data_IF_203035993642
#
_entry.id   IF_203035993642
#
_cell.length_a   1.000
_cell.length_b   1.000
_cell.length_c   1.000
_cell.angle_alpha   90.00
_cell.angle_beta   90.00
_cell.angle_gamma   90.00
#
_symmetry.space_group_name_H-M   'P 1'
#
loop_
_entity.id
_entity.type
_entity.pdbx_description
1 polymer ?
#
# COMPACT_ATOMS: atom_id res chain seq x y z
N UNK A 1 -5.53 1.36 17.79
CA UNK A 1 -4.94 2.04 16.66
C UNK A 1 -4.15 2.91 17.06
N UNK A 2 -2.68 2.64 16.73
CA UNK A 2 -1.47 2.95 16.96
C UNK A 2 -0.84 4.23 15.64
N UNK A 3 -0.75 5.16 16.04
CA UNK A 3 -0.58 6.83 15.50
C UNK A 3 1.22 6.44 15.36
N UNK A 4 1.77 6.47 14.81
CA UNK A 4 3.24 6.98 13.91
C UNK A 4 3.08 8.57 13.85
N UNK A 5 4.31 8.97 14.43
CA UNK A 5 4.61 10.13 14.12
C UNK A 5 5.71 10.47 12.76
N UNK A 6 5.71 11.42 11.61
CA UNK A 6 6.42 11.48 10.93
C UNK A 6 7.94 11.57 11.07
N UNK A 7 8.97 10.40 11.32
CA UNK A 7 10.24 10.32 11.57
C UNK A 7 10.35 8.92 9.89
N UNK A 8 11.64 9.27 8.97
CA UNK A 8 11.50 9.08 7.97
C UNK A 8 12.77 7.76 8.80
N UNK A 9 13.37 7.63 9.59
CA UNK A 9 14.29 6.05 10.17
C UNK A 9 13.23 5.21 10.81
N UNK A 10 12.25 5.97 11.43
CA UNK A 10 10.62 4.58 11.83
C UNK A 10 9.84 4.50 10.65
N UNK A 11 10.04 4.80 9.44
CA UNK A 11 9.28 4.23 8.21
C UNK A 11 10.01 2.76 8.30
N UNK A 12 11.33 2.70 8.14
CA UNK A 12 12.09 1.86 7.92
C UNK A 12 12.39 0.53 8.72
N UNK A 13 12.01 0.98 10.17
CA UNK A 13 11.57 -0.09 11.21
C UNK A 13 10.47 -0.61 10.81
N UNK A 14 9.59 -0.58 10.04
CA UNK A 14 8.12 -1.02 9.75
C UNK A 14 8.41 -1.88 8.58
N UNK A 15 9.32 -2.12 7.81
CA UNK A 15 9.77 -3.17 7.12
C UNK A 15 10.31 -4.11 7.87
N UNK A 16 9.33 -5.27 7.45
CA UNK A 16 9.37 -6.71 7.55
C UNK A 16 10.26 -7.78 6.98
N UNK A 17 10.89 -6.79 5.82
CA UNK A 17 12.09 -7.76 4.83
C UNK A 17 12.81 -6.69 4.73
N UNK A 18 14.16 -8.01 4.60
CA UNK A 18 15.60 -7.53 4.79
C UNK A 18 16.07 -7.25 3.05
N UNK A 19 15.17 -7.52 2.27
CA UNK A 19 15.59 -7.59 1.10
C UNK A 19 14.52 -6.71 -0.03
N UNK A 20 14.84 -6.34 -1.19
CA UNK A 20 13.19 -6.20 -1.92
C UNK A 20 13.16 -7.51 -2.90
N UNK A 21 13.94 -8.64 -2.77
CA UNK A 21 13.71 -10.00 -3.41
C UNK A 21 13.06 -10.50 -2.62
N UNK A 22 12.93 -10.30 -1.34
CA UNK A 22 12.15 -11.45 -0.34
C UNK A 22 10.55 -10.31 -0.35
N UNK A 23 10.58 -9.23 0.01
CA UNK A 23 9.63 -8.86 -0.21
C UNK A 23 8.81 -9.28 -1.96
N UNK A 24 9.20 -9.26 -2.95
CA UNK A 24 8.64 -9.71 -4.08
C UNK A 24 8.22 -11.08 -4.43
N UNK A 25 8.91 -11.79 -3.68
CA UNK A 25 9.02 -13.11 -3.56
C UNK A 25 7.66 -13.20 -2.29
N UNK A 26 7.37 -12.89 -1.32
CA UNK A 26 6.10 -12.49 0.14
C UNK A 26 5.16 -12.26 -1.61
N UNK A 27 5.26 -11.10 -2.07
CA UNK A 27 3.78 -10.12 -3.09
C UNK A 27 3.67 -11.93 -3.92
N UNK A 28 4.19 -12.24 -4.88
CA UNK A 28 4.15 -13.23 -5.53
C UNK A 28 3.47 -14.93 -4.94
N UNK A 29 3.87 -14.77 -3.33
CA UNK A 29 3.05 -16.04 -2.74
C UNK A 29 1.35 -15.71 -2.48
N UNK A 30 1.49 -14.53 -1.61
CA UNK A 30 0.66 -14.13 -1.83
C UNK A 30 -0.53 -13.61 -2.74
N UNK A 31 -0.12 -13.41 -3.89
CA UNK A 31 -0.75 -13.49 -5.61
C UNK A 31 -1.07 -14.85 -5.48
N UNK A 32 -0.56 -15.99 -5.67
CA UNK A 32 -0.94 -17.14 -6.13
C UNK A 32 -1.84 -17.98 -4.87
N UNK A 33 -2.10 -17.47 -4.08
CA UNK A 33 -3.27 -18.06 -2.85
C UNK A 33 -4.55 -16.96 -3.00
N UNK A 34 -4.19 -15.92 -3.47
CA UNK A 34 -5.39 -14.96 -3.26
C UNK A 34 -5.86 -14.01 -4.59
N UNK A 35 -5.33 -13.81 -5.46
CA UNK A 35 -5.36 -12.79 -6.51
C UNK A 35 -6.71 -13.09 -6.74
N UNK A 36 -7.38 -14.52 -6.95
CA UNK A 36 -8.81 -14.51 -7.42
C UNK A 36 -9.84 -13.68 -6.58
N UNK A 37 -9.18 -13.38 -5.38
CA UNK A 37 -10.63 -11.96 -4.70
C UNK A 37 -10.26 -10.77 -4.81
N UNK A 38 -9.45 -10.56 -5.91
CA UNK A 38 -9.05 -9.03 -6.42
C UNK A 38 -9.84 -9.25 -7.59
N UNK A 39 -10.25 -8.20 -7.87
CA UNK A 39 -11.32 -7.62 -9.65
C UNK A 39 -10.01 -7.17 -10.68
N UNK A 40 -9.96 -7.17 -11.92
CA UNK A 40 -9.24 -6.58 -12.56
C UNK A 40 -8.67 -5.23 -12.30
N UNK A 41 -9.54 -4.17 -11.99
CA UNK A 41 -9.02 -2.60 -11.58
C UNK A 41 -8.68 -2.82 -10.11
N UNK A 42 -9.00 -3.83 -9.30
CA UNK A 42 -8.44 -4.11 -7.89
C UNK A 42 -6.57 -4.21 -8.16
N UNK A 43 -6.34 -4.98 -8.55
CA UNK A 43 -4.71 -5.89 -9.41
C UNK A 43 -3.99 -5.05 -9.79
N UNK A 44 -4.88 -3.65 -10.22
CA UNK A 44 -4.23 -2.81 -10.67
C UNK A 44 -3.44 -1.45 -9.67
N UNK A 45 -4.88 -1.56 -8.70
CA UNK A 45 -4.14 -1.14 -7.42
C UNK A 45 -3.23 -1.61 -6.86
N UNK A 46 -3.67 -2.70 -6.67
CA UNK A 46 -2.53 -3.65 -5.96
C UNK A 46 -1.39 -3.64 -6.17
N UNK A 47 -0.98 -3.47 -7.47
CA UNK A 47 0.56 -3.65 -8.02
C UNK A 47 1.04 -2.42 -8.43
N UNK A 48 0.14 -1.37 -8.20
CA UNK A 48 0.76 0.33 -7.84
C UNK A 48 1.61 0.31 -6.43
N UNK A 49 0.67 -0.44 -5.92
CA UNK A 49 0.70 0.29 -3.99
C UNK A 49 2.00 -0.34 -4.11
N UNK A 50 2.34 -1.85 -4.03
CA UNK A 50 3.37 -2.91 -4.46
C UNK A 50 4.91 -1.86 -4.72
N UNK A 51 4.40 -1.56 -6.04
CA UNK A 51 5.62 -0.53 -6.41
C UNK A 51 6.21 0.56 -5.93
N UNK A 52 5.16 1.21 -5.29
CA UNK A 52 5.51 2.50 -4.09
C UNK A 52 5.90 1.73 -3.02
N UNK A 53 5.80 0.68 -2.37
CA UNK A 53 6.57 0.00 -1.33
C UNK A 53 7.87 -0.64 -2.24
N UNK A 54 8.43 -0.77 -3.22
CA UNK A 54 9.94 -0.66 -3.45
C UNK A 54 10.96 0.17 -3.05
N UNK A 55 10.69 1.31 -2.30
CA UNK A 55 11.40 2.11 -1.96
C UNK A 55 12.05 2.12 -0.64
N UNK A 56 11.10 1.44 0.02
CA UNK A 56 11.22 0.41 1.75
C UNK A 56 10.38 -0.80 1.63
N UNK A 57 11.16 -1.45 0.84
CA UNK A 57 11.12 -2.71 0.38
C UNK A 57 9.24 -2.92 1.54
N UNK A 58 8.36 -3.20 1.50
CA UNK A 58 7.08 -3.51 2.04
C UNK A 58 6.65 -2.12 3.20
N UNK A 59 6.95 -1.43 2.69
CA UNK A 59 6.59 0.24 3.33
C UNK A 59 6.44 1.49 2.26
N UNK A 60 5.03 1.56 2.11
CA UNK A 60 4.65 2.90 1.54
C UNK A 60 3.75 3.73 2.27
N UNK A 61 4.52 5.28 1.73
CA UNK A 61 3.86 6.02 2.68
C UNK A 61 3.08 7.42 1.75
N UNK A 62 3.17 6.77 0.47
CA UNK A 62 2.51 7.68 -0.32
C UNK A 62 1.19 7.88 -0.34
N UNK A 63 0.93 8.71 -0.72
CA UNK A 63 -1.13 8.99 -0.58
C UNK A 63 -1.71 8.30 -1.62
N UNK A 64 -3.02 7.89 -1.16
CA UNK A 64 -3.74 7.28 -2.03
C UNK A 64 -4.16 8.01 -3.74
N UNK A 65 -4.23 9.55 -3.47
CA UNK A 65 -4.17 10.56 -4.40
C UNK A 65 -2.62 10.23 -5.58
N UNK A 66 -1.39 10.25 -5.20
CA UNK A 66 -0.41 10.10 -5.57
C UNK A 66 -0.70 8.85 -6.54
N UNK A 67 -0.69 7.86 -5.96
CA UNK A 67 -0.61 6.15 -6.23
C UNK A 67 -1.63 6.43 -7.48
N UNK A 68 -2.87 6.71 -7.06
CA UNK A 68 -4.11 7.45 -8.34
C UNK A 68 -3.72 7.90 -9.34
N UNK A 69 -2.71 9.00 -9.35
CA UNK A 69 -1.94 9.83 -10.30
C UNK A 69 -1.27 8.68 -11.15
N UNK A 70 -0.42 8.68 -10.42
CA UNK A 70 0.22 7.64 -11.13
C UNK A 70 -0.12 5.90 -11.65
N UNK A 71 -1.00 5.41 -11.95
CA UNK A 71 -2.01 4.73 -12.16
C UNK A 71 -2.96 5.60 -13.20
N UNK A 72 -3.43 6.62 -13.43
CA UNK A 72 -3.61 7.38 -14.17
C UNK A 72 -2.67 7.99 -15.28
N UNK A 73 -1.63 8.33 -15.03
CA UNK A 73 -0.82 8.66 -16.05
C UNK A 73 -0.45 7.07 -16.97
N UNK A 74 0.26 5.88 -15.88
CA UNK A 74 0.31 4.46 -16.99
C UNK A 74 -0.49 4.16 -17.93
N UNK A 75 -2.05 4.13 -17.37
CA UNK A 75 -3.50 4.09 -18.38
C UNK A 75 -3.93 4.90 -18.83
N UNK A 76 -3.37 6.31 -19.87
CA UNK A 76 -3.42 7.16 -20.77
C UNK A 76 -4.81 8.20 -19.92
N UNK A 77 -5.27 7.97 -18.65
CA UNK A 77 -6.38 8.72 -18.18
C UNK A 77 -7.23 7.67 -17.52
N UNK A 78 -7.30 6.24 -18.21
CA UNK A 78 -8.36 5.29 -17.96
C UNK A 78 -7.89 4.74 -16.56
N UNK A 79 -7.15 4.86 -15.97
CA UNK A 79 -6.66 4.39 -14.54
C UNK A 79 -8.21 3.80 -13.32
N UNK A 80 -7.92 3.74 -12.10
CA UNK A 80 -8.77 3.45 -11.35
C UNK A 80 -9.17 4.75 -10.52
N UNK A 81 -10.70 4.18 -9.60
CA UNK A 81 -11.29 5.17 -9.06
C UNK A 81 -10.53 4.87 -7.50
N UNK A 82 -10.91 6.48 -6.87
CA UNK A 82 -10.55 5.71 -5.36
C UNK A 82 -11.47 5.11 -4.67
N UNK A 83 -12.60 4.68 -4.71
CA UNK A 83 -13.78 3.76 -4.30
C UNK A 83 -12.93 2.34 -4.47
N UNK A 84 -12.41 1.69 -5.93
CA UNK A 84 -11.88 0.82 -6.09
C UNK A 84 -10.36 0.32 -5.28
N UNK A 85 -9.46 1.37 -5.51
CA UNK A 85 -8.39 0.92 -4.64
C UNK A 85 -8.56 0.85 -3.33
N UNK A 86 -9.54 1.63 -2.43
CA UNK A 86 -10.48 1.55 -1.02
C UNK A 86 -10.88 0.09 -0.75
N UNK A 87 -11.76 -0.15 -1.91
CA UNK A 87 -11.95 -2.07 -1.75
C UNK A 87 -10.89 -3.03 -1.88
N UNK A 88 -10.00 -2.56 -2.58
CA UNK A 88 -8.46 -3.69 -2.69
C UNK A 88 -8.19 -3.14 -1.35
N UNK A 89 -8.06 -2.41 -0.93
CA UNK A 89 -7.14 -1.94 0.63
C UNK A 89 -7.99 -2.66 1.38
N UNK A 90 -9.04 -2.56 1.65
CA UNK A 90 -9.93 -3.64 2.87
C UNK A 90 -9.81 -4.94 2.12
N UNK A 91 -9.92 -5.34 1.19
CA UNK A 91 -9.72 -6.99 1.41
C UNK A 91 -8.30 -7.25 1.20
N UNK A 92 -7.15 -6.39 1.29
CA UNK A 92 -6.00 -6.93 1.47
C UNK A 92 -5.59 -6.72 2.61
N UNK A 93 -6.44 -5.72 3.61
CA UNK A 93 -6.33 -5.94 5.20
C UNK A 93 -7.04 -7.26 5.82
N UNK A 94 -8.39 -7.56 4.93
CA UNK A 94 -8.92 -8.48 5.44
C UNK A 94 -8.11 -9.92 5.67
N UNK A 95 -7.19 -9.99 4.64
CA UNK A 95 -6.51 -11.26 4.06
C UNK A 95 -5.04 -11.25 4.81
N UNK A 96 -5.31 -10.18 5.81
CA UNK A 96 -4.15 -10.12 6.42
C UNK A 96 -2.27 -9.87 5.51
N UNK A 97 -2.75 -9.49 4.33
CA UNK A 97 -1.65 -8.91 3.55
C UNK A 97 -0.81 -7.70 4.13
N UNK A 98 -1.75 -6.51 4.42
CA UNK A 98 -1.43 -5.29 4.27
C UNK A 98 -2.11 -5.00 6.31
N UNK A 99 -1.03 -4.24 6.49
CA UNK A 99 -1.18 -3.62 8.07
C UNK A 99 -1.39 -1.83 7.71
N UNK A 100 -2.55 -0.76 7.99
CA UNK A 100 -2.22 0.13 8.06
C UNK A 100 -2.67 1.12 8.74
N UNK A 101 -1.62 2.10 9.16
CA UNK A 101 -1.26 3.10 10.25
C UNK A 101 -2.05 4.07 9.64
N UNK A 102 -2.62 4.67 10.78
CA UNK A 102 -2.86 6.50 10.28
C UNK A 102 -1.96 7.39 11.01
N UNK A 103 -1.52 8.03 10.25
CA UNK A 103 -0.83 9.61 11.15
C UNK A 103 -1.19 10.37 11.76
N UNK A 104 -0.46 11.14 12.59
CA UNK A 104 -0.98 11.77 13.91
C UNK A 104 -1.56 13.16 13.02
N UNK A 105 -2.86 13.48 12.85
CA UNK A 105 -3.47 14.75 12.68
C UNK A 105 -2.11 16.76 13.31
N UNK A 106 -1.85 16.83 12.13
CA UNK A 106 -1.36 18.22 12.61
C UNK A 106 -2.44 18.84 12.48
N UNK A 107 -1.99 19.87 13.25
CA UNK A 107 -3.09 20.93 14.18
C UNK A 107 -4.36 21.96 13.87
N UNK A 108 -4.39 21.47 11.83
CA UNK A 108 -5.31 22.59 11.37
C UNK A 108 -6.39 21.54 10.56
N UNK A 109 -6.32 20.34 11.04
CA UNK A 109 -7.86 19.45 11.10
C UNK A 109 -7.78 19.01 9.38
N UNK A 110 -6.33 18.65 8.70
CA UNK A 110 -6.23 18.26 7.41
C UNK A 110 -5.96 16.93 7.56
N UNK A 111 -6.75 15.85 7.19
CA UNK A 111 -6.15 14.59 7.13
C UNK A 111 -4.91 14.02 6.99
N UNK A 112 -4.19 13.56 7.50
CA UNK A 112 -2.66 13.15 8.01
C UNK A 112 -3.19 11.75 6.81
N UNK A 113 -1.75 11.10 6.24
CA UNK A 113 -1.50 10.38 5.43
C UNK A 113 -1.73 9.04 5.55
N UNK A 114 -1.98 8.19 4.73
CA UNK A 114 -1.70 6.74 5.94
C UNK A 114 -0.13 5.83 5.44
N UNK A 115 0.12 5.00 6.14
CA UNK A 115 1.31 4.25 6.04
C UNK A 115 0.49 2.96 5.79
N UNK A 116 0.81 2.49 4.81
CA UNK A 116 0.86 0.71 4.38
C UNK A 116 1.99 -0.33 4.47
N UNK A 117 1.75 -0.77 5.15
CA UNK A 117 3.20 -1.54 5.61
C UNK A 117 2.59 -3.44 5.51
N UNK A 118 3.37 -3.99 4.70
CA UNK A 118 3.02 -5.27 3.86
C UNK A 118 3.39 -6.41 5.28
N UNK A 119 2.48 -6.92 5.51
CA UNK A 119 3.23 -8.10 6.57
C UNK A 119 3.88 -9.56 5.47
N UNK A 120 4.56 -10.18 6.22
CA UNK A 120 5.41 -11.29 6.04
C UNK A 120 4.59 -12.41 6.26
N UNK A 121 4.26 -13.24 4.92
CA UNK A 121 3.86 -14.83 5.12
C UNK A 121 3.97 -15.61 6.55
#
# INVERSE_FOLDING_TARGET
>A
MEIIEKNRNRLEELSQFDSLEEFHTNIFNWLVEHKYIFTKSELIGFRSLVLSADVTPGVCHERIEDILNAIHVEYNGNGISRSSFRRMLNKAKLLGIITVYETARIQNGSQDWNIYVFNRL
#
